data_IF_370326251252
#
_entry.id   IF_370326251252
#
_cell.length_a   1.000
_cell.length_b   1.000
_cell.length_c   1.000
_cell.angle_alpha   90.00
_cell.angle_beta   90.00
_cell.angle_gamma   90.00
#
_symmetry.space_group_name_H-M   'P 1'
#
loop_
_entity.id
_entity.type
_entity.pdbx_description
1 polymer ?
#
# COMPACT_ATOMS: atom_id res chain seq x y z
N UNK A 1 -45.10 -11.35 0.44
CA UNK A 1 -44.00 -10.42 -0.19
C UNK A 1 -42.48 -10.12 0.33
N UNK A 2 -41.82 -10.76 -0.30
CA UNK A 2 -40.72 -10.30 0.54
C UNK A 2 -40.12 -8.67 0.41
N UNK A 3 -39.75 -8.47 0.87
CA UNK A 3 -39.60 -6.80 1.31
C UNK A 3 -37.52 -6.85 0.86
N UNK A 4 -37.57 -6.18 -0.33
CA UNK A 4 -36.39 -6.03 -0.60
C UNK A 4 -35.20 -5.17 0.77
N UNK A 5 -34.15 -5.46 0.74
CA UNK A 5 -33.29 -4.99 1.93
C UNK A 5 -32.26 -3.69 1.14
N UNK A 6 -32.84 -3.05 2.03
CA UNK A 6 -31.65 -1.30 1.64
C UNK A 6 -30.18 -2.12 2.07
N UNK A 7 -29.84 -1.61 1.24
CA UNK A 7 -28.29 -1.45 1.29
C UNK A 7 -27.56 -0.47 1.83
N UNK A 8 -27.25 -0.26 2.93
CA UNK A 8 -26.64 0.99 3.37
C UNK A 8 -25.18 0.90 2.61
N UNK A 9 -24.48 1.72 1.79
CA UNK A 9 -23.37 1.68 1.92
C UNK A 9 -22.38 2.94 2.71
N UNK A 10 -22.05 2.71 3.82
CA UNK A 10 -20.98 3.02 4.24
C UNK A 10 -19.69 3.48 3.76
N UNK A 11 -18.97 4.35 3.76
CA UNK A 11 -17.45 4.35 3.48
C UNK A 11 -16.35 5.81 4.23
N UNK A 12 -15.70 4.52 5.27
CA UNK A 12 -14.92 5.30 6.51
C UNK A 12 -13.70 5.37 5.74
N UNK A 13 -13.33 6.88 5.46
CA UNK A 13 -12.11 7.02 4.84
C UNK A 13 -11.03 7.43 6.17
N UNK A 14 -9.65 6.43 6.25
CA UNK A 14 -8.76 6.81 7.31
C UNK A 14 -7.85 7.45 6.86
N UNK A 15 -7.87 8.05 5.38
CA UNK A 15 -6.98 8.97 5.26
C UNK A 15 -5.98 8.30 4.36
N UNK A 16 -5.18 8.92 4.01
CA UNK A 16 -4.21 8.56 2.75
C UNK A 16 -2.55 8.08 3.07
N UNK A 17 -1.75 7.31 2.80
CA UNK A 17 -0.59 7.08 3.64
C UNK A 17 0.36 7.30 2.38
N UNK A 18 1.27 8.32 2.33
CA UNK A 18 2.43 8.12 1.14
C UNK A 18 3.51 6.97 2.01
N UNK A 19 3.71 6.17 0.70
CA UNK A 19 4.80 5.11 1.32
C UNK A 19 5.58 5.10 -0.10
N UNK A 20 6.64 5.10 0.30
CA UNK A 20 8.11 5.07 -0.87
C UNK A 20 9.00 3.58 -0.51
N UNK A 21 8.83 3.14 0.90
CA UNK A 21 9.01 1.77 1.14
C UNK A 21 8.50 0.22 1.45
N UNK A 22 8.02 -0.71 1.51
CA UNK A 22 7.22 -1.75 1.37
C UNK A 22 8.19 -3.02 2.05
N UNK A 23 7.89 -3.42 2.78
CA UNK A 23 8.49 -5.11 3.18
C UNK A 23 7.14 -5.97 3.43
N UNK A 24 7.41 -6.89 2.87
CA UNK A 24 6.18 -7.96 3.24
C UNK A 24 6.38 -9.36 3.81
N UNK A 25 5.84 -9.87 4.94
CA UNK A 25 6.12 -10.69 5.65
C UNK A 25 5.31 -11.71 5.63
N UNK A 26 5.01 -12.82 5.65
CA UNK A 26 3.81 -13.56 5.44
C UNK A 26 3.93 -14.98 6.18
N UNK A 27 2.67 -15.40 6.64
CA UNK A 27 2.11 -17.10 7.38
C UNK A 27 1.19 -17.17 6.54
N UNK A 28 1.05 -18.79 7.15
CA UNK A 28 -0.12 -19.81 6.13
C UNK A 28 -1.67 -18.80 6.38
N UNK A 29 -1.40 -18.11 6.98
CA UNK A 29 -3.29 -17.16 6.98
C UNK A 29 -3.52 -15.97 6.95
N UNK A 30 -2.01 -15.14 6.78
CA UNK A 30 -2.20 -14.03 6.34
C UNK A 30 -0.71 -13.74 5.88
N UNK A 31 -1.07 -12.58 4.70
CA UNK A 31 0.03 -11.69 4.56
C UNK A 31 0.32 -10.42 5.05
N UNK A 32 1.29 -9.11 6.01
CA UNK A 32 1.12 -8.18 6.16
C UNK A 32 2.48 -7.49 5.06
N UNK A 33 1.66 -6.58 4.61
CA UNK A 33 2.24 -5.29 3.71
C UNK A 33 2.64 -4.32 4.59
N UNK A 34 3.91 -4.01 4.96
CA UNK A 34 4.16 -2.81 5.79
C UNK A 34 4.82 -1.78 5.09
N UNK A 35 3.36 -1.00 4.64
CA UNK A 35 3.89 0.36 3.92
C UNK A 35 4.60 1.24 4.79
N UNK A 36 5.83 1.63 4.41
CA UNK A 36 6.45 2.79 5.25
C UNK A 36 6.84 3.82 4.74
N UNK A 37 6.96 4.89 4.80
CA UNK A 37 7.97 6.12 4.78
C UNK A 37 8.72 6.49 5.16
N UNK A 38 9.83 6.73 4.48
CA UNK A 38 11.44 6.96 5.10
C UNK A 38 11.81 8.24 4.66
N UNK A 39 11.89 9.41 5.76
CA UNK A 39 12.22 10.93 5.21
C UNK A 39 13.55 11.00 6.29
N UNK A 40 14.07 11.75 5.39
CA UNK A 40 15.68 12.03 6.59
C UNK A 40 15.32 13.45 7.20
N UNK A 41 15.34 13.61 7.95
CA UNK A 41 15.33 14.48 8.87
C UNK A 41 16.69 15.12 9.25
N UNK A 42 17.01 16.22 8.79
CA UNK A 42 18.18 17.07 9.59
C UNK A 42 18.09 17.86 10.39
N UNK A 43 18.82 17.40 11.51
CA UNK A 43 18.70 18.14 12.75
C UNK A 43 19.89 19.60 12.64
N UNK A 44 19.86 20.40 13.48
CA UNK A 44 20.64 21.80 13.09
C UNK A 44 21.94 21.23 14.00
N UNK A 45 21.77 20.04 14.30
CA UNK A 45 23.16 19.52 15.28
C UNK A 45 23.99 18.77 14.47
N UNK A 46 25.06 17.66 14.31
CA UNK A 46 25.81 17.00 14.13
C UNK A 46 25.24 15.68 13.93
N UNK A 47 23.99 15.40 13.65
CA UNK A 47 23.06 14.32 14.44
C UNK A 47 22.22 14.10 13.01
N UNK A 48 22.50 13.04 11.99
CA UNK A 48 21.05 13.12 10.78
C UNK A 48 20.16 12.04 11.57
N UNK A 49 19.03 12.80 11.47
CA UNK A 49 18.10 11.44 12.02
C UNK A 49 17.05 11.25 10.79
N UNK A 50 16.53 9.70 10.31
CA UNK A 50 15.94 9.22 9.23
C UNK A 50 14.60 9.12 10.89
N UNK A 51 13.60 9.54 9.82
CA UNK A 51 12.11 9.48 10.47
C UNK A 51 11.97 8.11 9.73
N UNK A 52 10.55 7.30 10.10
CA UNK A 52 10.51 6.65 9.50
C UNK A 52 8.73 5.88 10.14
N UNK A 53 7.75 6.79 9.31
CA UNK A 53 6.16 6.02 9.66
C UNK A 53 6.13 4.90 8.65
N UNK A 54 5.01 4.04 9.19
CA UNK A 54 4.73 2.69 8.44
C UNK A 54 3.20 2.44 8.84
N UNK A 55 2.59 1.72 8.06
CA UNK A 55 0.89 1.31 8.08
C UNK A 55 0.48 -0.04 7.36
N UNK A 56 0.91 -1.12 8.60
CA UNK A 56 0.93 -2.48 7.96
C UNK A 56 -0.69 -2.62 7.71
N UNK A 57 -0.87 -3.40 6.78
CA UNK A 57 -1.68 -3.49 6.27
C UNK A 57 -1.35 -4.74 6.01
N UNK A 58 -3.15 -5.89 6.68
CA UNK A 58 -3.45 -7.18 6.86
C UNK A 58 -3.68 -7.54 5.60
N UNK A 59 -3.23 -8.88 4.35
CA UNK A 59 -4.25 -9.50 3.50
C UNK A 59 -4.58 -10.87 3.84
N UNK A 60 -5.62 -11.51 3.89
CA UNK A 60 -5.82 -12.76 3.20
C UNK A 60 -5.23 -13.46 2.12
N UNK A 61 -4.58 -14.38 2.08
CA UNK A 61 -3.70 -14.81 1.40
C UNK A 61 -4.54 -15.08 -0.19
N UNK A 62 -5.82 -14.94 -0.54
CA UNK A 62 -6.38 -15.01 -1.43
C UNK A 62 -6.54 -13.04 -1.88
N UNK A 63 -6.70 -12.53 -1.01
CA UNK A 63 -6.44 -10.84 -1.97
C UNK A 63 -5.51 -11.13 -1.72
N UNK A 64 -4.36 -11.47 -0.89
CA UNK A 64 -2.55 -10.94 -1.45
C UNK A 64 -3.00 -11.07 -2.92
N UNK A 65 -3.40 -12.55 -3.82
CA UNK A 65 -3.02 -12.57 -4.49
C UNK A 65 -3.79 -12.16 -6.03
N UNK A 66 -4.92 -11.62 -5.77
CA UNK A 66 -5.70 -10.58 -6.76
C UNK A 66 -5.44 -9.20 -6.23
N UNK A 67 -4.86 -9.14 -5.50
CA UNK A 67 -3.57 -7.38 -5.36
C UNK A 67 -2.90 -7.66 -6.33
N UNK A 68 -1.74 -8.37 -6.24
CA UNK A 68 -0.88 -8.83 -7.23
C UNK A 68 -1.96 -8.58 -9.12
N UNK A 69 -2.55 -8.94 -8.94
CA UNK A 69 -2.86 -9.21 -10.63
C UNK A 69 -3.65 -8.13 -10.77
N UNK A 70 -4.50 -6.81 -9.63
CA UNK A 70 -4.72 -5.82 -9.91
C UNK A 70 -3.42 -4.75 -10.56
N UNK A 71 -2.74 -4.88 -8.70
CA UNK A 71 -1.13 -3.93 -9.64
C UNK A 71 -0.44 -3.90 -10.37
N UNK A 72 -0.38 -5.30 -11.24
CA UNK A 72 0.33 -5.52 -12.13
C UNK A 72 -0.32 -5.12 -13.24
N UNK A 73 -1.66 -4.88 -13.58
CA UNK A 73 -2.48 -4.30 -14.52
C UNK A 73 -1.95 -3.27 -14.46
N UNK A 74 -2.63 -2.03 -13.17
CA UNK A 74 -2.08 -0.95 -12.93
C UNK A 74 -1.04 -0.59 -12.91
N UNK A 75 0.26 -1.42 -13.49
CA UNK A 75 1.91 -0.76 -13.37
C UNK A 75 1.76 -1.35 -15.07
N UNK A 76 1.16 -2.00 -15.77
CA UNK A 76 1.28 -2.01 -17.24
C UNK A 76 0.81 -0.89 -17.87
N UNK A 77 -0.72 -0.55 -17.37
CA UNK A 77 -1.42 0.55 -18.55
C UNK A 77 -1.18 2.15 -17.85
N UNK A 78 -0.03 1.99 -17.03
CA UNK A 78 0.54 3.13 -16.35
C UNK A 78 1.56 3.58 -17.34
N UNK A 79 2.63 2.59 -18.04
CA UNK A 79 3.73 2.38 -18.63
C UNK A 79 3.20 2.58 -19.98
N UNK A 80 2.21 1.85 -20.33
CA UNK A 80 1.58 2.36 -21.41
C UNK A 80 1.29 3.61 -21.68
N UNK A 81 0.55 4.50 -20.90
CA UNK A 81 0.44 6.34 -21.13
C UNK A 81 1.48 6.77 -20.92
N UNK A 82 2.28 6.52 -19.74
CA UNK A 82 3.55 7.74 -19.42
C UNK A 82 4.76 6.88 -19.95
N UNK A 83 4.54 6.06 -20.02
CA UNK A 83 6.26 5.21 -20.65
C UNK A 83 6.77 4.42 -19.15
N UNK A 84 8.06 3.55 -19.13
CA UNK A 84 8.54 2.52 -18.48
C UNK A 84 9.07 3.56 -17.53
N UNK A 85 8.50 2.64 -16.16
CA UNK A 85 9.10 3.23 -15.09
C UNK A 85 10.42 2.40 -14.79
N UNK A 86 11.35 3.44 -14.54
CA UNK A 86 12.73 3.08 -14.47
C UNK A 86 13.08 2.83 -12.71
N UNK A 87 13.62 2.03 -12.97
CA UNK A 87 14.44 0.99 -11.64
C UNK A 87 15.56 2.19 -11.02
N UNK A 88 15.71 2.42 -9.89
CA UNK A 88 16.60 3.45 -9.36
C UNK A 88 17.87 2.86 -9.50
N UNK A 89 18.22 1.59 -9.32
CA UNK A 89 19.43 0.76 -8.94
C UNK A 89 19.78 -0.58 -9.86
#
# INVERSE_FOLDING_TARGET
MAKEKEINLRIKDNGQFYSNETTINFGPVEFVLDFRCATHVQDMGIHRAILVSHNPVILTPYHAKSFLNVLHKAVVDYEERFGEIKKLY
#
